data_IF_865048604911
#
_entry.id   IF_865048604911
#
_cell.length_a   1.000
_cell.length_b   1.000
_cell.length_c   1.000
_cell.angle_alpha   90.00
_cell.angle_beta   90.00
_cell.angle_gamma   90.00
#
_symmetry.space_group_name_H-M   'P 1'
#
loop_
_entity.id
_entity.type
_entity.pdbx_description
1 polymer ?
#
# COMPACT_ATOMS: atom_id res chain seq x y z
N UNK A 1 0.67 16.35 2.20
CA UNK A 1 0.27 15.56 0.45
C UNK A 1 0.61 14.01 0.97
N UNK A 2 -0.18 13.45 0.91
CA UNK A 2 -0.38 11.74 1.51
C UNK A 2 0.35 11.27 0.30
N UNK A 3 1.10 10.10 0.86
CA UNK A 3 2.20 9.41 0.16
C UNK A 3 1.66 8.13 0.10
N UNK A 4 1.91 6.96 -0.97
CA UNK A 4 1.66 5.64 -0.88
C UNK A 4 2.78 4.88 -1.64
N UNK A 5 3.07 4.08 -1.15
CA UNK A 5 4.04 2.97 -1.48
C UNK A 5 3.41 1.46 -1.83
N UNK A 6 3.67 1.68 -3.10
CA UNK A 6 3.29 0.15 -3.75
C UNK A 6 4.48 -0.79 -3.65
N UNK A 7 4.76 -1.78 -3.33
CA UNK A 7 5.77 -2.65 -3.16
C UNK A 7 5.43 -3.95 -3.94
N UNK A 8 6.24 -4.43 -5.08
CA UNK A 8 5.79 -5.39 -5.84
C UNK A 8 6.72 -6.41 -6.03
N UNK A 9 6.54 -7.40 -6.60
CA UNK A 9 7.44 -8.69 -6.81
C UNK A 9 6.99 -9.93 -6.38
N UNK A 10 7.46 -11.28 -6.49
CA UNK A 10 7.22 -12.60 -6.83
C UNK A 10 6.92 -12.78 -5.26
N UNK A 11 6.16 -14.67 -5.04
CA UNK A 11 5.85 -14.79 -4.06
C UNK A 11 7.43 -14.72 -3.19
N UNK A 12 7.48 -14.27 -1.70
CA UNK A 12 8.74 -14.99 -1.28
C UNK A 12 10.34 -13.75 -1.39
N UNK A 13 9.72 -12.40 -2.13
CA UNK A 13 10.54 -11.74 -2.35
C UNK A 13 10.86 -10.61 -1.47
N UNK A 14 10.34 -10.59 -0.13
CA UNK A 14 10.77 -9.88 0.49
C UNK A 14 9.91 -8.73 1.19
N UNK A 15 8.56 -8.49 0.03
CA UNK A 15 7.40 -7.22 0.13
C UNK A 15 7.05 -6.98 1.64
N UNK A 16 6.50 -8.13 2.17
CA UNK A 16 6.27 -7.85 3.83
C UNK A 16 7.04 -7.70 4.75
N UNK A 17 8.74 -8.18 4.22
CA UNK A 17 9.19 -7.16 5.22
C UNK A 17 9.95 -6.05 5.12
N UNK A 18 9.92 -6.03 3.55
CA UNK A 18 10.07 -4.34 3.84
C UNK A 18 8.63 -3.24 4.07
N UNK A 19 7.53 -3.61 3.87
CA UNK A 19 6.31 -3.37 4.53
C UNK A 19 6.55 -2.61 5.83
N UNK A 20 6.74 -4.07 6.87
CA UNK A 20 6.99 -4.15 8.18
C UNK A 20 8.37 -3.23 8.51
N UNK A 21 9.74 -3.21 8.11
CA UNK A 21 10.23 -2.04 7.86
C UNK A 21 10.14 -0.82 7.60
N UNK A 22 9.28 -0.43 6.42
CA UNK A 22 8.51 0.93 6.54
C UNK A 22 7.61 1.81 7.61
N UNK A 23 6.97 0.47 8.02
CA UNK A 23 5.80 0.89 9.51
C UNK A 23 6.58 0.90 10.60
N UNK A 24 7.76 0.67 11.21
CA UNK A 24 8.33 0.39 12.05
C UNK A 24 8.38 1.84 12.46
N UNK A 25 7.82 2.27 13.79
CA UNK A 25 8.12 3.49 14.67
C UNK A 25 6.46 4.57 14.16
N UNK A 26 5.64 3.87 13.35
CA UNK A 26 4.54 4.25 13.09
C UNK A 26 3.42 3.61 13.91
N UNK A 27 2.67 4.80 14.20
CA UNK A 27 1.26 4.11 14.47
C UNK A 27 0.54 3.80 12.88
N UNK A 28 0.75 2.96 13.18
CA UNK A 28 0.41 2.02 11.61
C UNK A 28 -0.77 0.65 11.91
N UNK A 29 -1.19 0.82 11.08
CA UNK A 29 -3.05 -0.76 11.05
C UNK A 29 -2.58 -1.46 9.41
N UNK A 30 -2.63 -2.90 9.89
CA UNK A 30 -2.45 -3.64 8.69
C UNK A 30 -4.26 -4.12 8.57
N UNK A 31 -3.93 -4.07 7.15
CA UNK A 31 -5.71 -4.31 6.80
C UNK A 31 -5.54 -5.39 5.57
N UNK A 32 -6.16 -6.10 5.66
CA UNK A 32 -6.78 -6.69 4.67
C UNK A 32 -7.32 -6.06 3.52
N UNK A 33 -7.23 -6.18 2.17
CA UNK A 33 -7.97 -5.42 1.36
C UNK A 33 -8.95 -5.19 1.04
N UNK A 34 -9.76 -6.07 1.41
CA UNK A 34 -12.04 -6.03 1.79
C UNK A 34 -11.63 -5.07 2.44
N UNK A 35 -10.51 -4.68 3.68
CA UNK A 35 -11.19 -4.07 4.89
C UNK A 35 -10.43 -2.35 4.69
N UNK A 36 -9.80 -2.09 3.97
CA UNK A 36 -9.06 -0.85 3.10
C UNK A 36 -10.39 0.33 2.80
N UNK A 37 -11.46 -0.56 2.27
CA UNK A 37 -12.75 0.42 2.44
C UNK A 37 -13.32 0.81 2.77
N UNK A 38 -13.44 0.41 4.29
CA UNK A 38 -14.58 0.48 5.38
C UNK A 38 -13.56 1.47 5.98
N UNK A 39 -14.21 2.79 5.75
CA UNK A 39 -13.46 4.23 7.01
C UNK A 39 -13.42 4.34 8.21
N UNK A 40 -14.43 3.24 8.47
CA UNK A 40 -14.87 3.02 10.27
C UNK A 40 -12.99 2.39 10.81
N UNK A 41 -12.63 1.63 10.14
CA UNK A 41 -11.42 0.98 10.44
C UNK A 41 -10.33 1.87 10.14
N UNK A 42 -9.95 2.66 9.13
CA UNK A 42 -8.93 3.68 9.06
C UNK A 42 -9.21 4.84 10.42
N UNK A 43 -8.47 4.41 11.59
CA UNK A 43 -8.76 5.33 12.67
C UNK A 43 -8.35 7.13 12.20
N UNK A 44 -8.35 7.73 12.59
CA UNK A 44 -7.79 9.38 11.98
C UNK A 44 -6.32 9.43 12.92
N UNK A 45 -6.49 8.44 13.79
CA UNK A 45 -5.00 8.54 14.65
C UNK A 45 -3.90 7.58 13.84
N UNK A 46 -4.14 6.70 12.81
CA UNK A 46 -3.58 5.97 12.16
C UNK A 46 -2.43 6.93 11.16
N UNK A 47 -1.17 6.46 11.17
CA UNK A 47 0.01 7.73 10.30
C UNK A 47 0.23 6.99 9.07
N UNK A 48 -0.18 5.31 8.83
CA UNK A 48 0.34 4.63 7.89
C UNK A 48 -1.03 3.32 7.78
N UNK A 49 -1.30 2.86 6.90
CA UNK A 49 -2.43 1.74 6.35
C UNK A 49 -1.47 1.20 5.42
N UNK A 50 -1.61 -0.07 6.18
CA UNK A 50 -0.63 -1.48 5.14
C UNK A 50 -1.55 -2.35 4.51
N UNK A 51 -1.28 -2.65 3.44
CA UNK A 51 -2.73 -3.75 2.73
C UNK A 51 -1.39 -4.50 2.08
N UNK A 52 -1.23 -5.72 2.97
CA UNK A 52 -0.01 -6.77 2.24
C UNK A 52 -1.44 -7.94 1.48
N UNK A 53 -0.87 -8.09 0.28
CA UNK A 53 -1.29 -9.48 -0.79
C UNK A 53 -2.33 -8.87 -1.55
N UNK A 54 -2.39 -7.44 -1.65
CA UNK A 54 -3.62 -6.62 -2.69
C UNK A 54 -3.37 -7.24 -4.28
N UNK A 55 -4.36 -7.67 -4.48
CA UNK A 55 -4.88 -8.63 -5.80
C UNK A 55 -5.98 -8.04 -7.06
N UNK A 56 -6.72 -6.79 -6.20
CA UNK A 56 -7.42 -6.72 -7.15
C UNK A 56 -7.17 -4.71 -7.31
N UNK A 57 -6.69 -4.81 -9.11
CA UNK A 57 -5.74 -3.08 -9.44
C UNK A 57 -6.69 -2.37 -8.80
N UNK A 58 -8.02 -2.47 -9.36
CA UNK A 58 -9.29 -1.19 -9.52
C UNK A 58 -9.62 -0.90 -8.16
N UNK A 59 -9.61 -1.03 -7.18
CA UNK A 59 -9.86 -1.10 -5.41
C UNK A 59 -8.39 -0.32 -5.21
N UNK A 60 -7.31 -0.97 -5.52
CA UNK A 60 -5.97 0.04 -5.04
C UNK A 60 -6.26 1.28 -6.12
N UNK A 61 -6.32 1.42 -7.29
CA UNK A 61 -6.57 2.26 -7.86
C UNK A 61 -7.40 3.85 -7.39
N UNK A 62 -8.41 3.08 -6.73
CA UNK A 62 -9.52 3.75 -5.78
C UNK A 62 -9.08 4.69 -4.41
N UNK A 63 -8.26 3.89 -4.35
CA UNK A 63 -7.71 4.08 -2.66
C UNK A 63 -5.97 5.34 -2.76
N UNK A 64 -5.53 4.82 -4.19
CA UNK A 64 -4.55 5.75 -4.40
C UNK A 64 -5.06 7.06 -5.04
N UNK A 65 -6.04 7.66 -5.46
CA UNK A 65 -6.76 8.31 -6.29
C UNK A 65 -7.37 9.13 -5.05
N UNK A 66 -7.28 8.65 -3.93
CA UNK A 66 -8.28 9.49 -2.78
C UNK A 66 -7.28 10.50 -2.07
N UNK A 67 -7.22 11.83 -2.23
CA UNK A 67 -6.62 13.46 -1.84
C UNK A 67 -6.29 13.60 -0.63
N UNK A 68 -6.92 12.90 0.71
CA UNK A 68 -6.57 13.00 1.78
C UNK A 68 -6.83 11.28 2.88
N UNK A 69 -6.53 11.12 3.82
CA UNK A 69 -6.35 10.22 4.58
C UNK A 69 -4.42 9.85 5.15
N UNK A 70 -4.44 9.14 5.49
CA UNK A 70 -3.36 8.39 5.91
C UNK A 70 -2.53 8.13 5.00
N UNK A 71 -1.15 7.78 5.12
CA UNK A 71 -0.44 7.02 4.45
C UNK A 71 -0.57 5.80 4.01
N UNK A 72 -0.23 5.22 2.83
CA UNK A 72 -0.32 4.02 2.49
C UNK A 72 0.80 3.11 1.77
N UNK A 73 1.18 1.77 2.59
CA UNK A 73 1.70 0.42 1.55
C UNK A 73 1.17 -0.08 1.54
N UNK A 74 1.12 -1.04 0.24
CA UNK A 74 0.58 -2.11 -0.26
C UNK A 74 1.69 -3.15 -1.40
N UNK A 75 1.37 -4.09 -0.52
CA UNK A 75 2.62 -5.38 -1.39
C UNK A 75 1.41 -6.29 -2.49
N UNK A 76 1.85 -6.33 -3.39
CA UNK A 76 1.57 -7.33 -4.36
C UNK A 76 2.55 -7.88 -4.87
N UNK A 77 2.06 -9.33 -5.23
CA UNK A 77 2.63 -10.33 -6.29
C UNK A 77 2.25 -10.44 -7.57
N UNK A 78 0.61 -9.72 -7.89
CA UNK A 78 0.24 -9.94 -9.11
C UNK A 78 0.43 -8.80 -10.48
N UNK A 79 0.74 -7.45 -9.73
CA UNK A 79 0.84 -6.04 -10.29
C UNK A 79 2.13 -6.20 -10.67
N UNK A 80 2.05 -5.33 -11.62
CA UNK A 80 3.34 -4.88 -12.41
C UNK A 80 3.89 -3.13 -12.06
N UNK A 81 4.88 -2.54 -12.22
CA UNK A 81 4.91 -1.18 -12.59
C UNK A 81 4.05 -0.51 -13.82
N UNK A 82 3.92 -1.15 -14.32
CA UNK A 82 3.15 -0.50 -15.61
C UNK A 82 1.31 -0.48 -15.25
N UNK A 83 1.24 -1.25 -14.09
CA UNK A 83 -0.26 -0.88 -13.55
C UNK A 83 -0.64 0.40 -13.11
N UNK A 84 0.19 1.04 -13.01
CA UNK A 84 0.81 2.38 -11.86
C UNK A 84 1.03 3.65 -12.59
N UNK A 85 0.61 4.70 -13.10
CA UNK A 85 0.75 6.00 -13.44
C UNK A 85 1.60 6.87 -12.72
N UNK A 86 2.77 7.24 -12.76
CA UNK A 86 3.77 8.25 -12.21
C UNK A 86 3.00 9.76 -11.84
N UNK A 87 2.91 9.94 -10.57
CA UNK A 87 2.51 10.95 -9.83
C UNK A 87 2.73 11.45 -8.86
N UNK A 88 2.66 12.54 -8.07
CA UNK A 88 3.08 13.04 -6.80
C UNK A 88 2.77 12.46 -5.78
N UNK A 89 3.41 11.94 -4.85
CA UNK A 89 3.45 11.00 -4.06
C UNK A 89 2.73 9.27 -4.12
N UNK A 90 3.14 9.42 -5.31
CA UNK A 90 3.37 7.37 -5.42
C UNK A 90 4.25 7.06 -5.60
N UNK A 91 5.22 6.21 -4.93
CA UNK A 91 6.13 5.42 -5.23
C UNK A 91 5.88 3.99 -5.49
N UNK A 92 6.63 3.58 -6.52
CA UNK A 92 6.57 1.69 -7.16
C UNK A 92 8.17 1.41 -6.78
N UNK A 93 7.91 0.95 -6.01
CA UNK A 93 9.26 -0.28 -5.37
C UNK A 93 9.02 -1.97 -6.48
N UNK A 94 9.69 -2.14 -7.10
CA UNK A 94 10.14 -3.36 -7.62
C UNK A 94 11.03 -4.29 -7.42
N UNK A 95 10.51 -5.43 -6.72
CA UNK A 95 11.62 -6.34 -6.16
C UNK A 95 11.67 -7.67 -6.96
N UNK A 96 12.48 -7.41 -7.84
CA UNK A 96 13.38 -8.57 -8.10
C UNK A 96 14.13 -9.71 -7.80
N UNK A 97 13.78 -10.80 -7.42
CA UNK A 97 14.84 -11.76 -7.14
C UNK A 97 15.63 -12.27 -7.91
#
# INVERSE_FOLDING_TARGET
>A
MKQTTIILGPTKSGKTLLAKKLSRGLKCKWLMESDAYKRRLIGEENELIVIDGASNLRDIKSLINEPTGPDWVITSNVFTAKDFEKRPGLQVINLTL
#
